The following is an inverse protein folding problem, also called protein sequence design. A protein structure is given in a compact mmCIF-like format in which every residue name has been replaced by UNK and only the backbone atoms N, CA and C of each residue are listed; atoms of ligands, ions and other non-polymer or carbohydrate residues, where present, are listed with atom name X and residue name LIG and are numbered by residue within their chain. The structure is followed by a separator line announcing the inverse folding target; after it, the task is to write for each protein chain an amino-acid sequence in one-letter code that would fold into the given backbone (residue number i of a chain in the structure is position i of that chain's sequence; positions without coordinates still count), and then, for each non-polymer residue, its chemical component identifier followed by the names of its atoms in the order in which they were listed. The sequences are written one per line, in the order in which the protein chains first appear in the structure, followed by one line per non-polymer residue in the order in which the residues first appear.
data_IF_613306173228
#
_entry.id   IF_613306173228
#
_cell.length_a   1.000
_cell.length_b   1.000
_cell.length_c   1.000
_cell.angle_alpha   90.00
_cell.angle_beta   90.00
_cell.angle_gamma   90.00
#
_symmetry.space_group_name_H-M   'P 1'
#
loop_
_entity.id
_entity.type
_entity.pdbx_description
1 polymer ?
#
# COMPACT_ATOMS: atom_id res chain seq x y z
N UNK A 1 -30.74 36.32 44.17
CA UNK A 1 -31.85 37.13 43.62
C UNK A 1 -33.05 36.96 43.70
N UNK A 2 -33.35 35.44 43.74
CA UNK A 2 -34.83 35.27 44.13
C UNK A 2 -34.86 35.51 46.04
N UNK A 3 -34.61 35.01 46.75
CA UNK A 3 -34.24 35.18 48.13
C UNK A 3 -34.30 36.55 48.23
N UNK A 4 -33.83 37.77 47.74
CA UNK A 4 -34.17 39.02 48.29
C UNK A 4 -35.45 39.39 47.46
N UNK A 5 -36.01 39.13 46.66
CA UNK A 5 -37.16 39.57 46.55
C UNK A 5 -38.35 38.57 47.31
N UNK A 6 -37.90 37.60 48.27
CA UNK A 6 -38.94 37.18 49.04
C UNK A 6 -39.06 37.75 50.68
N UNK A 7 -37.71 38.25 50.71
CA UNK A 7 -37.20 39.19 51.89
C UNK A 7 -38.36 40.65 51.83
N UNK A 8 -39.03 41.27 50.58
CA UNK A 8 -39.33 42.53 50.51
C UNK A 8 -40.64 42.59 50.66
N UNK A 9 -40.80 41.26 49.86
CA UNK A 9 -42.24 40.74 49.82
C UNK A 9 -43.49 40.62 51.41
N UNK A 10 -42.36 39.96 52.25
CA UNK A 10 -42.34 39.63 53.28
C UNK A 10 -43.02 40.74 54.33
N UNK A 11 -41.42 42.03 54.08
CA UNK A 11 -41.46 43.41 54.67
C UNK A 11 -43.07 43.57 54.52
N UNK A 12 -43.41 44.32 53.05
CA UNK A 12 -44.69 45.02 52.92
C UNK A 12 -45.89 44.24 53.96
N UNK A 13 -45.87 42.97 53.54
CA UNK A 13 -46.79 42.08 53.90
C UNK A 13 -47.25 42.14 55.93
N UNK A 14 -45.94 42.37 56.52
CA UNK A 14 -46.05 42.63 57.49
C UNK A 14 -46.07 43.61 57.74
N UNK A 15 -45.63 44.66 57.21
CA UNK A 15 -46.05 45.98 57.08
C UNK A 15 -47.47 46.08 57.11
N UNK A 16 -47.84 45.69 56.43
CA UNK A 16 -49.57 45.56 55.82
C UNK A 16 -50.24 45.09 57.22
N UNK A 17 -50.08 43.64 57.69
CA UNK A 17 -50.27 43.22 58.91
C UNK A 17 -50.48 44.41 59.81
N UNK A 18 -49.02 44.49 60.18
CA UNK A 18 -48.88 45.61 61.39
C UNK A 18 -49.87 46.58 61.38
N UNK A 19 -49.96 47.29 60.42
CA UNK A 19 -50.98 48.64 60.10
C UNK A 19 -51.86 47.84 60.31
N UNK A 20 -52.91 46.98 59.38
CA UNK A 20 -54.29 46.54 60.15
C UNK A 20 -54.31 46.41 61.66
N UNK A 21 -53.26 45.39 62.39
CA UNK A 21 -53.49 45.05 63.82
C UNK A 21 -53.70 46.52 64.56
N UNK A 22 -52.70 47.86 63.74
CA UNK A 22 -52.53 49.27 64.60
C UNK A 22 -53.96 49.76 64.29
N UNK A 23 -54.40 49.82 63.00
CA UNK A 23 -55.53 50.08 63.01
C UNK A 23 -56.97 49.46 63.85
N UNK A 24 -56.66 48.40 63.80
CA UNK A 24 -57.91 47.49 64.83
C UNK A 24 -57.39 48.22 66.33
N UNK A 25 -56.34 48.15 66.53
CA UNK A 25 -55.94 48.68 68.35
C UNK A 25 -56.61 50.21 68.39
N UNK A 26 -56.55 51.04 67.66
CA UNK A 26 -56.96 52.16 67.68
C UNK A 26 -58.03 52.10 67.38
N UNK A 27 -59.07 51.17 66.77
CA UNK A 27 -60.74 51.20 66.46
C UNK A 27 -61.00 50.82 67.75
N UNK A 28 -60.78 49.55 68.69
CA UNK A 28 -60.82 49.03 69.91
C UNK A 28 -60.70 50.54 71.13
N UNK A 29 -59.32 50.75 70.58
CA UNK A 29 -59.08 51.97 71.47
C UNK A 29 -60.29 53.40 71.23
N UNK A 30 -60.71 53.82 70.27
CA UNK A 30 -61.40 54.72 70.27
C UNK A 30 -63.00 54.42 70.97
N UNK A 31 -62.87 53.23 71.31
CA UNK A 31 -64.84 53.06 71.68
C UNK A 31 -64.58 53.16 73.07
N UNK A 32 -62.96 53.29 73.78
CA UNK A 32 -62.82 53.32 74.82
C UNK A 32 -61.80 54.41 75.51
N UNK A 33 -61.42 55.74 74.89
CA UNK A 33 -61.18 56.74 74.92
C UNK A 33 -61.48 57.88 73.72
N UNK A 34 -63.09 57.54 73.37
CA UNK A 34 -63.58 59.45 74.02
C UNK A 34 -63.51 59.91 74.98
N UNK A 35 -62.41 59.98 75.34
CA UNK A 35 -62.65 61.17 77.09
C UNK A 35 -61.78 61.69 77.24
N UNK A 36 -60.53 61.56 76.85
CA UNK A 36 -59.37 62.06 77.58
C UNK A 36 -58.55 62.39 76.23
N UNK A 37 -58.95 63.97 75.57
CA UNK A 37 -57.70 64.34 74.88
C UNK A 37 -58.01 65.67 75.13
N UNK A 38 -57.95 66.89 76.78
CA UNK A 38 -57.74 67.86 77.31
C UNK A 38 -56.66 68.66 76.05
N UNK A 39 -57.80 69.49 74.75
CA UNK A 39 -57.17 70.47 74.20
C UNK A 39 -57.64 71.30 74.88
N UNK A 40 -56.34 72.66 75.54
CA UNK A 40 -56.82 74.03 76.57
C UNK A 40 -57.84 74.22 76.03
N UNK A 41 -58.78 74.54 77.38
CA UNK A 41 -59.92 75.50 76.51
C UNK A 41 -59.09 77.07 76.61
N UNK A 42 -59.55 77.79 75.46
CA UNK A 42 -59.54 79.33 75.44
C UNK A 42 -60.27 79.63 76.68
N UNK A 43 -59.92 79.74 77.45
CA UNK A 43 -60.51 80.86 78.96
C UNK A 43 -60.83 82.03 77.82
N UNK A 44 -62.32 82.06 77.94
CA UNK A 44 -62.72 83.37 77.63
C UNK A 44 -64.15 83.32 78.36
N UNK A 45 -63.90 84.00 79.20
CA UNK A 45 -65.25 84.81 79.94
C UNK A 45 -65.73 85.38 78.81
N UNK A 46 -67.22 85.46 78.85
CA UNK A 46 -68.39 86.82 78.13
C UNK A 46 -69.79 86.08 79.09
N UNK A 47 -69.69 85.91 80.77
CA UNK A 47 -70.99 86.53 81.32
C UNK A 47 -71.12 87.67 81.09
N UNK A 48 -71.82 88.10 79.94
CA UNK A 48 -72.40 89.74 79.40
C UNK A 48 -73.45 89.63 80.21
N UNK A 49 -74.07 90.02 81.31
CA UNK A 49 -74.65 90.91 82.22
C UNK A 49 -75.60 91.51 80.97
N UNK A 50 -77.04 91.24 80.39
CA UNK A 50 -77.73 92.57 79.98
C UNK A 50 -77.03 93.85 80.38
N UNK A 51 -76.13 94.55 79.48
CA UNK A 51 -75.58 95.78 79.60
C UNK A 51 -76.39 96.97 80.20
N UNK A 52 -76.14 97.21 81.21
CA UNK A 52 -77.13 99.00 81.60
C UNK A 52 -77.50 99.55 80.73
N UNK A 53 -76.66 99.99 79.16
CA UNK A 53 -76.94 100.57 78.21
C UNK A 53 -78.36 99.77 77.39
N UNK A 54 -79.05 98.25 77.78
CA UNK A 54 -79.89 97.47 77.29
C UNK A 54 -80.65 97.77 78.43
N UNK A 55 -80.82 98.00 79.55
CA UNK A 55 -81.85 98.54 80.52
C UNK A 55 -82.40 100.05 80.60
N UNK A 56 -81.08 100.84 79.96
CA UNK A 56 -81.65 102.28 79.65
C UNK A 56 -82.63 102.27 78.32
N UNK A 57 -82.61 101.40 77.60
CA UNK A 57 -83.21 101.68 76.08
C UNK A 57 -84.20 100.89 76.80
N UNK A 58 -84.86 99.76 77.50
CA UNK A 58 -86.25 99.34 77.65
C UNK A 58 -87.08 100.06 78.35
N UNK A 59 -86.11 100.75 79.71
CA UNK A 59 -86.78 101.81 80.63
C UNK A 59 -87.30 102.95 79.45
N UNK A 60 -86.48 103.57 78.81
CA UNK A 60 -86.56 104.31 77.80
C UNK A 60 -87.71 104.19 76.78
N UNK A 61 -87.54 103.16 75.90
CA UNK A 61 -89.29 103.04 75.21
C UNK A 61 -90.04 102.55 76.32
N UNK A 62 -89.94 101.67 77.43
CA UNK A 62 -91.18 101.93 78.33
C UNK A 62 -91.90 102.82 78.69
N UNK A 63 -91.02 103.88 79.20
CA UNK A 63 -91.84 104.77 79.55
C UNK A 63 -92.35 106.04 78.27
N UNK A 64 -91.80 105.98 77.16
CA UNK A 64 -92.55 106.54 75.87
C UNK A 64 -93.68 106.13 75.60
N UNK A 65 -94.35 105.06 75.97
CA UNK A 65 -95.82 104.86 75.79
C UNK A 65 -96.80 104.90 76.72
N UNK A 66 -96.56 105.85 78.08
CA UNK A 66 -97.50 105.79 78.58
C UNK A 66 -97.90 106.90 78.32
N UNK A 67 -98.29 107.77 77.10
CA UNK A 67 -98.89 108.97 76.52
C UNK A 67 -99.89 108.62 75.41
N UNK A 68 -100.62 107.36 75.45
CA UNK A 68 -101.42 107.28 74.41
C UNK A 68 -102.64 105.83 74.73
N UNK A 69 -104.01 106.61 75.26
CA UNK A 69 -105.59 106.15 75.58
C UNK A 69 -105.37 104.68 74.49
N UNK A 70 -104.22 103.46 74.42
CA UNK A 70 -104.48 102.36 74.18
C UNK A 70 -105.81 101.94 74.36
N UNK A 71 -106.28 101.06 74.15
CA UNK A 71 -107.32 100.09 75.00
C UNK A 71 -106.38 99.10 75.54
N UNK A 72 -107.15 98.90 76.37
CA UNK A 72 -106.81 97.67 77.93
C UNK A 72 -106.56 95.79 76.45
N UNK A 73 -107.23 96.31 75.74
CA UNK A 73 -107.10 94.89 74.65
C UNK A 73 -105.53 95.19 73.72
N UNK A 74 -105.35 96.50 73.37
CA UNK A 74 -104.09 96.80 72.83
C UNK A 74 -102.71 96.63 72.87
N UNK A 75 -102.81 97.06 74.62
CA UNK A 75 -101.93 96.50 75.07
C UNK A 75 -101.54 95.19 75.79
N UNK A 76 -102.40 94.78 75.75
CA UNK A 76 -102.35 93.26 75.89
C UNK A 76 -101.85 92.32 74.60
N UNK A 77 -102.40 93.00 73.58
CA UNK A 77 -101.76 92.45 72.27
C UNK A 77 -100.42 92.41 71.93
N UNK A 78 -99.94 93.42 72.48
CA UNK A 78 -98.23 93.94 72.42
C UNK A 78 -97.77 93.47 73.62
N UNK A 79 -98.03 93.17 74.72
CA UNK A 79 -97.34 92.68 75.10
C UNK A 79 -97.43 90.40 74.80
N UNK A 80 -98.08 90.61 74.27
CA UNK A 80 -98.81 88.69 74.04
C UNK A 80 -97.66 88.78 73.17
N UNK A 81 -97.66 89.78 71.86
CA UNK A 81 -96.67 90.06 70.45
C UNK A 81 -95.67 89.58 71.36
N UNK A 82 -94.85 90.86 71.80
CA UNK A 82 -93.93 90.66 72.77
C UNK A 82 -92.80 89.25 73.44
N UNK A 83 -94.30 89.17 74.48
CA UNK A 83 -93.93 87.53 74.38
C UNK A 83 -93.48 86.66 73.78
N UNK A 84 -94.30 86.52 72.50
CA UNK A 84 -94.33 85.60 71.79
C UNK A 84 -92.46 85.74 70.58
N UNK A 85 -92.48 86.70 70.40
CA UNK A 85 -90.88 87.24 69.79
C UNK A 85 -90.30 87.34 70.83
N UNK A 86 -90.33 87.19 72.28
CA UNK A 86 -89.34 86.58 72.76
C UNK A 86 -88.93 85.08 73.26
N UNK A 87 -89.95 84.36 73.43
CA UNK A 87 -90.14 83.03 73.59
C UNK A 87 -89.54 82.83 72.25
N UNK A 88 -90.06 83.19 70.55
CA UNK A 88 -89.32 82.45 69.63
C UNK A 88 -88.13 82.98 69.39
N UNK A 89 -87.21 83.89 70.14
CA UNK A 89 -86.15 84.07 70.27
C UNK A 89 -85.43 83.03 71.15
N UNK A 90 -86.04 82.98 72.13
CA UNK A 90 -85.32 82.08 72.68
C UNK A 90 -85.37 81.12 73.15
N UNK A 91 -85.88 80.44 72.01
CA UNK A 91 -86.15 79.01 71.28
C UNK A 91 -85.05 78.93 70.31
N UNK A 92 -84.45 80.14 69.35
CA UNK A 92 -83.90 80.27 68.03
C UNK A 92 -82.62 80.56 68.82
N UNK A 93 -82.39 80.72 70.12
CA UNK A 93 -80.89 81.19 70.76
C UNK A 93 -80.11 80.05 71.33
N UNK A 94 -81.79 79.04 71.91
CA UNK A 94 -81.28 77.70 72.46
C UNK A 94 -80.92 76.79 71.48
N UNK A 95 -81.82 77.13 69.74
CA UNK A 95 -81.04 75.90 68.75
C UNK A 95 -80.02 76.54 68.21
N UNK A 96 -79.51 77.40 68.37
CA UNK A 96 -78.82 77.93 67.64
C UNK A 96 -76.87 77.49 68.60
N UNK A 97 -77.29 77.18 69.78
CA UNK A 97 -76.11 76.93 70.98
C UNK A 97 -76.03 75.55 71.02
N UNK A 98 -77.62 75.10 70.15
CA UNK A 98 -77.10 73.74 70.02
C UNK A 98 -76.37 73.04 68.77
N UNK A 99 -76.60 73.55 67.67
CA UNK A 99 -76.15 73.77 66.62
C UNK A 99 -74.69 73.79 66.83
N UNK A 100 -74.43 75.21 67.28
CA UNK A 100 -72.70 75.56 67.64
C UNK A 100 -72.49 74.36 68.45
N UNK A 101 -72.68 73.92 69.73
CA UNK A 101 -72.21 72.99 69.84
C UNK A 101 -71.62 71.65 69.38
N UNK A 102 -72.98 71.10 68.68
CA UNK A 102 -72.10 69.90 67.73
C UNK A 102 -71.77 70.27 66.66
N UNK A 103 -71.32 71.90 66.28
CA UNK A 103 -70.65 71.57 65.38
C UNK A 103 -68.63 71.68 65.59
N UNK A 104 -69.19 72.45 67.17
CA UNK A 104 -67.99 72.34 67.65
C UNK A 104 -67.42 70.42 68.11
N UNK A 105 -68.58 69.76 67.93
CA UNK A 105 -67.82 68.13 68.46
C UNK A 105 -67.28 67.91 67.40
N UNK A 106 -67.94 67.73 65.65
CA UNK A 106 -67.88 67.56 64.42
C UNK A 106 -66.01 68.08 64.38
N UNK A 107 -66.18 69.20 64.10
CA UNK A 107 -64.79 70.06 64.42
C UNK A 107 -63.62 69.55 64.72
N UNK A 108 -64.10 69.09 66.28
CA UNK A 108 -62.97 68.53 67.20
C UNK A 108 -62.26 66.89 66.42
N UNK A 109 -63.78 66.34 66.00
CA UNK A 109 -63.52 65.04 65.88
C UNK A 109 -62.85 65.14 64.48
N UNK A 110 -63.48 66.27 63.77
CA UNK A 110 -62.44 66.32 62.37
C UNK A 110 -61.15 66.48 62.24
N UNK A 111 -60.57 67.80 63.42
CA UNK A 111 -59.35 67.45 63.66
C UNK A 111 -58.30 66.45 64.00
N UNK A 112 -59.22 65.92 65.02
CA UNK A 112 -58.38 64.79 65.65
C UNK A 112 -57.80 63.39 64.64
N UNK A 113 -59.25 63.23 63.94
CA UNK A 113 -58.76 62.48 62.39
C UNK A 113 -57.78 63.21 61.47
N UNK A 114 -57.71 64.58 61.19
CA UNK A 114 -56.48 65.00 60.09
C UNK A 114 -55.45 64.51 61.02
N UNK A 115 -55.57 65.06 62.24
CA UNK A 115 -53.84 64.52 63.03
C UNK A 115 -53.42 63.29 62.99
N UNK A 116 -54.35 62.44 62.73
CA UNK A 116 -54.07 61.17 62.96
C UNK A 116 -53.45 60.64 61.39
N UNK A 117 -54.27 61.05 60.21
CA UNK A 117 -53.65 60.90 58.99
C UNK A 117 -52.51 61.70 58.36
N UNK A 118 -52.43 62.80 59.16
CA UNK A 118 -50.90 63.69 58.96
C UNK A 118 -49.50 62.74 59.23
N UNK A 119 -50.10 62.36 60.76
CA UNK A 119 -49.12 61.85 61.64
C UNK A 119 -48.69 60.45 60.92
N UNK A 120 -49.66 59.43 60.20
CA UNK A 120 -49.59 58.03 59.56
C UNK A 120 -49.14 58.46 58.52
N UNK A 121 -48.83 59.35 57.49
CA UNK A 121 -48.71 60.07 56.26
C UNK A 121 -46.83 60.38 56.64
N UNK A 122 -46.76 60.76 57.16
CA UNK A 122 -45.26 61.26 58.07
C UNK A 122 -44.53 60.02 58.56
N UNK A 123 -45.17 58.70 58.68
CA UNK A 123 -44.78 57.75 58.86
C UNK A 123 -44.69 57.03 57.92
N UNK A 124 -45.29 56.77 57.36
CA UNK A 124 -45.18 56.42 55.86
C UNK A 124 -43.99 56.94 54.86
N UNK A 125 -43.87 58.21 55.00
CA UNK A 125 -42.90 59.06 54.33
C UNK A 125 -41.42 58.74 55.24
N UNK A 126 -41.37 58.21 56.13
CA UNK A 126 -40.05 58.02 56.91
C UNK A 126 -39.64 56.39 56.43
N UNK A 127 -40.70 55.79 56.53
CA UNK A 127 -40.82 54.12 55.76
C UNK A 127 -40.20 54.42 54.05
N UNK A 128 -40.71 55.15 53.32
CA UNK A 128 -39.97 55.16 52.08
C UNK A 128 -38.54 55.56 52.08
N UNK A 129 -38.40 56.57 52.81
CA UNK A 129 -37.07 56.85 52.88
C UNK A 129 -36.07 56.27 53.21
N UNK A 130 -36.41 54.97 54.49
CA UNK A 130 -35.81 53.97 55.02
C UNK A 130 -35.64 52.75 54.08
N UNK A 131 -36.68 52.36 53.19
CA UNK A 131 -36.74 51.63 52.25
C UNK A 131 -35.55 51.83 51.06
N UNK A 132 -35.84 53.13 50.54
CA UNK A 132 -34.86 53.27 49.61
C UNK A 132 -33.73 53.46 49.97
N UNK A 133 -33.23 53.94 50.87
CA UNK A 133 -31.57 54.04 51.09
C UNK A 133 -31.20 52.83 52.03
N UNK A 134 -32.05 51.56 52.13
CA UNK A 134 -31.64 50.41 52.15
C UNK A 134 -31.82 49.84 51.11
N UNK A 135 -32.43 49.78 49.80
CA UNK A 135 -32.46 48.97 48.36
C UNK A 135 -31.25 49.89 47.54
N UNK A 136 -31.22 51.49 47.98
CA UNK A 136 -29.91 51.76 47.33
C UNK A 136 -28.41 51.47 48.08
N UNK A 137 -28.35 51.34 49.27
CA UNK A 137 -27.29 50.37 49.96
C UNK A 137 -27.02 49.04 49.41
N UNK A 138 -28.44 48.57 49.29
CA UNK A 138 -28.04 46.83 48.83
C UNK A 138 -27.51 47.00 47.45
N UNK A 139 -27.84 47.62 46.77
CA UNK A 139 -27.59 48.24 45.10
C UNK A 139 -25.65 48.07 44.86
N UNK A 140 -25.58 49.02 46.10
CA UNK A 140 -24.50 49.87 46.11
C UNK A 140 -23.53 48.70 46.44
N UNK A 141 -23.71 47.94 47.40
CA UNK A 141 -22.96 46.62 47.78
C UNK A 141 -23.16 45.70 46.90
N UNK A 142 -23.81 45.52 46.03
CA UNK A 142 -24.18 44.28 45.01
C UNK A 142 -23.55 44.76 43.93
N UNK A 143 -23.14 46.29 43.64
CA UNK A 143 -22.21 47.04 42.72
C UNK A 143 -20.78 46.63 43.24
N UNK A 144 -20.49 46.90 44.32
CA UNK A 144 -18.90 47.25 44.71
C UNK A 144 -18.82 45.73 44.92
N UNK A 145 -19.26 44.56 45.48
CA UNK A 145 -19.29 43.14 44.94
C UNK A 145 -18.96 42.69 43.74
N UNK A 146 -19.37 43.10 42.36
CA UNK A 146 -19.36 42.71 41.48
C UNK A 146 -18.23 43.60 40.48
N UNK A 147 -17.77 44.61 41.03
CA UNK A 147 -16.50 45.68 41.08
C UNK A 147 -15.39 44.66 41.57
N UNK A 148 -14.87 44.23 42.71
CA UNK A 148 -14.53 43.52 43.15
C UNK A 148 -14.29 42.21 42.71
N UNK A 149 -15.47 41.73 42.00
CA UNK A 149 -15.49 40.31 41.17
C UNK A 149 -14.89 40.53 39.64
N UNK A 150 -14.57 41.55 39.30
CA UNK A 150 -14.16 42.43 37.96
C UNK A 150 -13.01 42.24 38.07
N UNK A 151 -12.54 43.16 38.96
CA UNK A 151 -10.66 42.99 39.35
C UNK A 151 -9.93 41.98 39.29
N UNK A 152 -10.49 40.82 40.66
CA UNK A 152 -10.03 39.09 40.51
C UNK A 152 -10.02 38.48 38.75
N UNK A 153 -11.39 38.64 38.25
CA UNK A 153 -11.00 38.33 37.21
C UNK A 153 -10.27 38.90 36.16
N UNK A 154 -10.00 39.90 36.26
CA UNK A 154 -8.97 41.02 35.34
C UNK A 154 -7.55 40.12 35.88
N UNK A 155 -7.24 39.99 37.52
CA UNK A 155 -5.87 39.53 37.72
C UNK A 155 -5.58 38.23 37.37
N UNK A 156 -6.86 37.22 37.56
CA UNK A 156 -6.47 36.10 37.31
C UNK A 156 -6.43 35.88 35.63
N UNK A 157 -6.61 36.75 34.60
CA UNK A 157 -6.75 36.76 33.53
C UNK A 157 -5.04 37.39 32.95
N UNK A 158 -4.51 38.31 33.65
CA UNK A 158 -3.09 38.71 33.94
C UNK A 158 -2.08 37.62 33.77
N UNK A 159 -2.37 36.68 35.19
CA UNK A 159 -1.76 35.79 35.63
C UNK A 159 -1.91 34.56 34.43
N UNK A 160 -3.02 34.15 34.20
CA UNK A 160 -2.55 33.41 33.09
C UNK A 160 -2.12 33.69 31.55
N UNK A 161 -2.43 34.56 31.30
CA UNK A 161 -0.98 35.00 30.38
C UNK A 161 0.07 35.10 30.94
N UNK A 162 0.67 35.50 32.03
CA UNK A 162 2.24 35.19 32.79
C UNK A 162 2.30 33.96 32.85
N UNK A 163 1.57 33.18 33.41
CA UNK A 163 1.94 31.62 33.06
C UNK A 163 2.10 30.74 31.78
N UNK A 164 1.28 31.63 30.92
CA UNK A 164 1.68 30.81 29.05
C UNK A 164 3.10 31.28 28.80
N UNK A 165 3.35 32.63 29.09
CA UNK A 165 4.72 33.06 28.78
C UNK A 165 5.72 32.15 29.25
N UNK A 166 5.67 32.17 30.68
CA UNK A 166 6.85 31.40 31.45
C UNK A 166 6.40 29.47 31.38
N UNK A 167 5.11 28.93 30.79
CA UNK A 167 5.13 27.40 30.03
C UNK A 167 5.95 27.75 28.46
N UNK A 168 5.88 28.70 27.88
CA UNK A 168 6.28 28.77 26.53
C UNK A 168 8.34 28.78 26.49
N UNK A 169 8.41 29.98 27.71
CA UNK A 169 9.92 29.68 28.10
C UNK A 169 10.19 28.49 28.53
N UNK A 170 9.43 27.94 29.21
CA UNK A 170 10.03 26.88 30.02
C UNK A 170 9.77 25.71 28.65
N UNK A 171 9.17 25.32 28.13
CA UNK A 171 9.37 24.57 26.65
C UNK A 171 10.34 25.05 25.82
N UNK A 172 10.75 26.65 25.63
CA UNK A 172 11.79 27.03 25.03
C UNK A 172 13.08 26.43 25.39
N UNK A 173 13.32 26.74 26.70
CA UNK A 173 14.48 25.63 27.88
C UNK A 173 14.95 24.32 27.48
N UNK A 174 13.55 24.08 27.08
CA UNK A 174 13.97 22.26 27.92
C UNK A 174 14.32 21.76 25.95
N UNK A 175 13.66 22.55 24.69
CA UNK A 175 14.30 22.84 23.65
C UNK A 175 15.57 22.57 23.22
N UNK A 176 15.74 23.60 24.25
CA UNK A 176 17.24 24.38 24.39
C UNK A 176 18.42 23.49 23.93
N UNK A 177 18.50 22.85 25.71
CA UNK A 177 18.59 21.63 26.25
C UNK A 177 18.80 20.72 25.72
N UNK A 178 17.76 20.28 25.25
CA UNK A 178 17.69 19.15 24.36
C UNK A 178 18.47 18.97 22.88
N UNK A 179 18.57 20.26 22.24
CA UNK A 179 19.49 20.35 20.91
C UNK A 179 21.02 20.51 21.89
N UNK A 180 20.89 21.28 22.75
CA UNK A 180 22.64 21.30 23.53
C UNK A 180 23.54 19.58 23.60
N UNK A 181 22.21 19.04 24.27
CA UNK A 181 22.94 17.57 24.24
C UNK A 181 22.93 16.64 23.26
N UNK A 182 22.23 16.91 22.18
CA UNK A 182 22.47 16.03 21.04
C UNK A 182 23.76 17.18 20.50
N UNK A 183 23.89 17.91 20.22
CA UNK A 183 25.67 18.95 19.98
C UNK A 183 26.46 18.17 21.25
N UNK A 184 26.39 18.06 22.41
CA UNK A 184 27.25 17.37 23.38
C UNK A 184 27.29 15.92 23.44
N UNK A 185 26.76 14.99 22.72
CA UNK A 185 26.36 13.47 21.92
C UNK A 185 27.39 13.58 20.83
N UNK A 186 26.94 14.47 20.30
CA UNK A 186 27.72 14.78 18.44
C UNK A 186 29.19 14.74 18.62
N UNK A 187 29.95 15.99 19.58
CA UNK A 187 31.16 16.53 19.92
C UNK A 187 31.96 15.32 20.73
N UNK A 188 31.29 14.35 21.76
CA UNK A 188 31.56 13.09 22.22
C UNK A 188 32.07 11.95 21.03
N UNK A 189 31.69 11.53 20.12
CA UNK A 189 31.82 11.08 19.33
C UNK A 189 32.72 11.34 18.52
N UNK A 190 33.41 12.59 18.21
CA UNK A 190 34.39 13.32 17.36
C UNK A 190 35.51 13.37 18.09
N UNK A 191 35.71 13.41 19.72
CA UNK A 191 36.11 13.19 20.04
C UNK A 191 37.63 11.81 20.28
N UNK A 192 38.96 12.28 20.49
CA UNK A 192 39.87 11.14 20.28
C UNK A 192 39.81 9.93 21.52
N UNK A 193 39.75 8.57 20.81
CA UNK A 193 39.43 7.44 21.92
C UNK A 193 40.23 7.45 23.19
N UNK A 194 41.26 7.88 22.57
CA UNK A 194 42.07 8.04 24.09
C UNK A 194 41.75 9.04 25.16
N UNK A 195 41.12 10.11 24.73
CA UNK A 195 40.25 11.41 25.95
C UNK A 195 38.72 10.60 26.28
N UNK A 196 38.34 9.95 25.19
CA UNK A 196 36.90 9.38 25.96
C UNK A 196 37.24 8.48 27.55
N UNK A 197 38.04 7.73 26.47
CA UNK A 197 38.61 6.13 27.57
C UNK A 197 39.06 6.89 29.40
N UNK A 198 39.87 7.86 28.80
CA UNK A 198 39.93 8.51 30.01
C UNK A 198 38.60 9.05 30.75
N UNK A 199 38.00 9.67 30.01
CA UNK A 199 36.80 10.02 30.71
C UNK A 199 36.20 8.60 31.57
N UNK A 200 35.91 7.70 30.64
CA UNK A 200 35.41 6.69 30.82
C UNK A 200 35.70 6.16 32.12
N UNK A 201 36.91 5.79 32.39
CA UNK A 201 37.84 4.82 33.35
C UNK A 201 38.07 5.83 34.82
N UNK A 202 37.85 7.51 34.71
CA UNK A 202 37.51 7.96 36.09
C UNK A 202 36.43 8.19 36.68
N UNK A 203 35.35 7.97 35.23
CA UNK A 203 33.62 7.50 36.36
C UNK A 203 33.44 6.32 36.80
N UNK A 204 34.14 5.63 35.92
CA UNK A 204 33.96 4.00 36.77
C UNK A 204 34.63 3.84 37.94
N UNK A 205 35.76 4.65 38.51
CA UNK A 205 36.15 4.64 39.68
C UNK A 205 35.19 5.36 40.41
N UNK A 206 34.15 6.49 40.18
CA UNK A 206 33.26 6.80 41.18
C UNK A 206 31.34 6.15 41.44
N UNK A 207 31.53 5.32 40.34
CA UNK A 207 30.07 4.33 40.49
C UNK A 207 30.48 2.85 40.27
N UNK A 208 31.00 2.05 41.20
CA UNK A 208 31.33 0.26 41.09
C UNK A 208 29.72 -0.12 41.39
N UNK A 209 28.92 0.65 42.23
CA UNK A 209 27.63 -0.27 42.97
C UNK A 209 26.07 -0.31 42.05
N UNK A 210 25.84 0.20 40.77
CA UNK A 210 24.39 0.64 39.69
C UNK A 210 24.62 -0.39 38.68
N UNK A 211 25.59 -0.39 38.12
CA UNK A 211 25.32 -1.03 36.37
C UNK A 211 26.07 -1.96 35.35
N UNK A 212 25.66 -3.34 36.10
CA UNK A 212 25.87 -4.78 35.57
C UNK A 212 25.05 -5.13 34.05
N UNK A 213 24.72 -4.64 33.93
CA UNK A 213 23.52 -4.97 32.95
C UNK A 213 23.75 -3.88 31.39
N UNK A 214 24.09 -3.08 31.32
CA UNK A 214 24.01 -1.55 30.20
C UNK A 214 25.01 -2.17 29.50
N UNK A 215 24.68 -1.89 27.91
CA UNK A 215 25.01 -1.87 26.53
C UNK A 215 26.20 -0.96 26.29
N UNK A 216 27.38 -1.15 26.23
CA UNK A 216 28.37 0.63 26.28
C UNK A 216 27.68 1.25 25.71
N UNK A 217 26.25 1.44 24.66
CA UNK A 217 25.88 2.77 24.24
C UNK A 217 24.82 3.55 24.64
N UNK A 218 24.53 2.92 26.16
CA UNK A 218 23.70 3.71 27.18
C UNK A 218 24.88 4.32 28.34
N UNK A 219 26.08 3.56 28.26
CA UNK A 219 27.20 4.30 29.26
C UNK A 219 27.09 5.51 28.51
N UNK A 220 27.39 6.67 27.28
CA UNK A 220 27.82 7.32 26.66
C UNK A 220 26.86 8.00 27.04
N UNK A 221 25.15 8.08 26.96
CA UNK A 221 24.27 8.98 27.40
C UNK A 221 24.33 9.26 28.76
N UNK A 222 24.55 8.08 29.82
CA UNK A 222 24.56 8.54 31.26
C UNK A 222 25.75 9.61 31.82
N UNK A 223 26.85 8.98 31.15
CA UNK A 223 28.38 10.02 30.86
C UNK A 223 27.83 11.22 31.05
N UNK A 224 27.35 12.17 29.92
CA UNK A 224 26.69 13.13 29.06
C UNK A 224 25.81 13.64 29.86
N UNK A 225 24.80 12.84 31.08
CA UNK A 225 23.60 13.09 31.50
C UNK A 225 24.28 14.21 32.80
N UNK A 226 25.73 14.04 32.88
CA UNK A 226 26.05 14.44 34.48
C UNK A 226 26.99 15.89 34.21
N UNK A 227 26.99 17.21 34.69
CA UNK A 227 27.12 18.25 34.07
C UNK A 227 28.42 18.70 34.15
N UNK A 228 29.04 17.70 34.85
CA UNK A 228 30.83 17.92 35.42
C UNK A 228 31.82 17.68 34.38
N UNK A 229 31.38 17.55 33.60
CA UNK A 229 32.63 16.99 32.26
C UNK A 229 33.14 18.41 31.69
N UNK A 230 34.22 18.68 31.63
CA UNK A 230 34.93 19.93 30.31
C UNK A 230 35.22 18.67 29.20
N UNK A 231 34.50 19.59 28.01
CA UNK A 231 34.60 19.36 26.67
C UNK A 231 35.86 19.51 26.56
N UNK A 232 36.28 18.36 25.74
CA UNK A 232 37.55 18.24 24.82
C UNK A 232 37.19 19.38 23.22
N UNK A 233 36.44 19.60 22.36
CA UNK A 233 36.24 20.68 21.58
C UNK A 233 35.99 22.16 22.23
N UNK A 234 36.85 23.07 22.24
CA UNK A 234 36.67 24.72 22.86
C UNK A 234 36.33 25.48 21.34
N UNK A 235 36.76 25.49 20.69
CA UNK A 235 36.35 26.41 19.34
C UNK A 235 35.87 25.50 18.14
N UNK A 236 35.13 26.00 17.32
CA UNK A 236 34.41 25.50 16.43
C UNK A 236 35.46 24.70 15.54
N UNK A 237 36.32 25.70 14.93
CA UNK A 237 37.52 25.35 13.98
C UNK A 237 38.63 24.10 14.09
N UNK A 238 38.44 23.57 15.10
CA UNK A 238 38.99 22.08 15.65
C UNK A 238 38.10 20.91 15.25
N UNK A 239 36.97 21.19 15.42
CA UNK A 239 36.00 19.99 14.36
C UNK A 239 36.23 19.81 12.83
N UNK A 240 36.30 21.40 12.21
CA UNK A 240 36.30 21.71 11.03
C UNK A 240 37.86 20.98 10.56
N UNK A 241 38.83 21.49 11.03
CA UNK A 241 39.60 20.64 10.86
C UNK A 241 39.88 19.46 10.79
N UNK A 242 39.47 18.70 11.56
CA UNK A 242 38.80 16.83 11.95
C UNK A 242 38.19 16.63 10.60
N UNK A 243 37.25 17.20 10.10
CA UNK A 243 36.57 17.11 9.10
C UNK A 243 37.11 17.25 7.74
N UNK A 244 38.15 18.23 7.62
CA UNK A 244 38.96 18.57 6.54
C UNK A 244 40.05 17.34 6.22
N UNK A 245 40.58 16.81 7.60
CA UNK A 245 42.01 15.44 8.03
C UNK A 245 40.93 14.35 7.07
N UNK A 246 39.64 14.81 7.82
CA UNK A 246 39.02 13.66 7.10
C UNK A 246 38.63 13.00 5.99
N UNK A 247 38.42 14.15 5.48
CA UNK A 247 38.03 14.74 3.79
C UNK A 247 38.97 14.32 3.04
N UNK A 248 40.35 15.09 3.54
CA UNK A 248 41.62 14.58 3.11
C UNK A 248 41.93 13.16 3.07
N UNK A 249 41.71 12.07 3.80
CA UNK A 249 41.93 11.04 3.76
C UNK A 249 41.29 10.03 2.97
N UNK A 250 40.02 10.28 3.23
CA UNK A 250 38.94 10.05 2.59
C UNK A 250 38.82 9.72 0.89
N UNK A 251 39.29 11.32 0.36
CA UNK A 251 39.71 11.29 -0.87
C UNK A 251 40.64 10.39 -1.85
N UNK A 252 41.66 10.28 -1.41
CA UNK A 252 42.70 9.28 -1.91
C UNK A 252 41.99 7.84 -1.84
N UNK A 253 41.30 7.24 -0.67
CA UNK A 253 40.82 6.18 -0.29
C UNK A 253 39.61 6.28 -1.27
N UNK A 254 38.63 6.84 -2.08
CA UNK A 254 37.89 6.61 -3.06
C UNK A 254 38.59 6.72 -4.12
N UNK A 255 39.15 7.18 -4.73
CA UNK A 255 40.35 7.60 -5.49
C UNK A 255 41.13 6.15 -5.65
N UNK A 256 41.59 5.70 -5.02
CA UNK A 256 42.04 3.85 -4.88
C UNK A 256 41.30 2.87 -5.19
N UNK A 257 40.06 3.06 -4.63
CA UNK A 257 39.11 2.10 -4.94
C UNK A 257 38.65 2.44 -6.10
N UNK A 258 37.95 3.44 -6.40
CA UNK A 258 37.78 3.62 -7.91
C UNK A 258 38.81 3.06 -9.06
N UNK A 259 40.01 3.31 -8.68
CA UNK A 259 41.30 2.57 -9.56
C UNK A 259 41.16 1.29 -9.97
N UNK A 260 40.85 0.61 -8.23
CA UNK A 260 40.72 -0.86 -8.24
C UNK A 260 39.69 -1.48 -8.85
N UNK A 261 38.35 -0.59 -8.83
CA UNK A 261 37.38 -1.53 -9.65
C UNK A 261 37.48 -1.33 -11.02
N UNK A 262 37.99 0.36 -11.46
CA UNK A 262 38.53 0.51 -13.40
C UNK A 262 39.02 -0.85 -13.66
N UNK A 263 40.58 -1.12 -12.54
CA UNK A 263 41.14 -2.17 -12.72
C UNK A 263 40.47 -3.81 -13.33
N UNK A 264 39.92 -3.54 -12.50
CA UNK A 264 38.57 -4.99 -12.01
C UNK A 264 37.90 -5.29 -13.47
N UNK A 265 37.28 -4.07 -13.78
CA UNK A 265 36.61 -4.06 -15.17
C UNK A 265 37.03 -4.34 -15.98
N UNK A 266 38.56 -3.96 -16.14
CA UNK A 266 39.51 -3.88 -17.52
C UNK A 266 39.75 -5.64 -17.53
N UNK A 267 39.90 -6.19 -16.24
CA UNK A 267 40.47 -7.30 -16.04
C UNK A 267 39.28 -8.58 -16.62
N UNK A 268 37.68 -8.15 -16.28
CA UNK A 268 36.80 -9.12 -16.17
C UNK A 268 36.65 -8.83 -17.86
N UNK A 269 36.96 -7.45 -18.47
CA UNK A 269 36.21 -7.80 -19.89
C UNK A 269 37.73 -8.53 -20.86
N UNK A 270 39.00 -8.21 -20.61
CA UNK A 270 39.45 -9.43 -21.24
C UNK A 270 39.21 -10.65 -21.16
N UNK A 271 38.99 -11.43 -19.41
CA UNK A 271 38.29 -12.79 -19.30
C UNK A 271 37.17 -12.83 -20.18
N UNK A 272 36.36 -12.08 -20.35
CA UNK A 272 35.25 -12.39 -21.53
C UNK A 272 35.69 -12.54 -22.66
N UNK A 273 36.52 -11.81 -23.07
CA UNK A 273 36.86 -11.68 -24.83
C UNK A 273 37.60 -12.98 -24.66
N UNK A 274 39.30 -13.16 -24.09
CA UNK A 274 40.13 -14.13 -24.08
C UNK A 274 38.72 -15.70 -23.75
N UNK A 275 37.60 -15.92 -23.26
CA UNK A 275 36.53 -17.05 -23.06
C UNK A 275 35.92 -16.67 -24.56
N UNK A 276 35.26 -16.03 -25.15
CA UNK A 276 35.18 -15.70 -26.28
C UNK A 276 35.98 -16.43 -27.31
N UNK A 277 37.19 -16.15 -27.44
CA UNK A 277 38.10 -16.54 -28.45
C UNK A 277 38.14 -17.88 -28.20
N UNK A 278 38.61 -18.33 -27.06
CA UNK A 278 38.69 -19.85 -26.47
C UNK A 278 37.59 -20.98 -27.16
N UNK A 279 36.39 -20.36 -26.53
CA UNK A 279 35.06 -20.77 -26.71
C UNK A 279 34.74 -21.34 -28.59
N UNK A 280 35.38 -20.31 -29.25
CA UNK A 280 35.03 -20.28 -30.71
C UNK A 280 36.39 -20.94 -31.15
N UNK A 281 37.51 -21.24 -30.28
CA UNK A 281 38.45 -22.17 -30.66
C UNK A 281 38.08 -23.72 -30.76
N UNK A 282 37.26 -24.12 -29.84
CA UNK A 282 36.95 -24.85 -29.22
C UNK A 282 35.53 -25.57 -30.15
N UNK A 283 34.43 -24.47 -30.39
CA UNK A 283 34.29 -24.90 -31.83
C UNK A 283 34.35 -25.37 -33.18
N UNK A 284 35.83 -24.33 -33.36
CA UNK A 284 36.13 -24.77 -34.92
C UNK A 284 37.23 -26.37 -34.49
N UNK A 285 37.97 -26.47 -33.69
CA UNK A 285 38.62 -27.70 -33.11
C UNK A 285 37.14 -29.03 -33.53
N UNK A 286 35.87 -28.86 -32.54
CA UNK A 286 34.86 -29.74 -32.86
C UNK A 286 34.40 -30.24 -34.19
N UNK A 287 34.51 -29.10 -34.95
CA UNK A 287 34.14 -28.72 -36.61
C UNK A 287 34.65 -29.81 -36.97
N UNK A 288 36.19 -29.40 -36.89
CA UNK A 288 37.40 -30.24 -37.47
C UNK A 288 37.66 -32.18 -37.02
N UNK A 289 37.22 -31.85 -35.39
CA UNK A 289 37.08 -33.25 -35.73
C UNK A 289 35.87 -34.33 -35.76
N UNK A 290 34.67 -33.59 -36.45
CA UNK A 290 33.05 -34.12 -36.69
C UNK A 290 33.87 -34.43 -38.51
N UNK A 291 34.15 -33.40 -39.34
CA UNK A 291 34.80 -33.17 -40.47
C UNK A 291 35.95 -34.74 -40.57
N UNK A 292 36.73 -35.14 -39.76
CA UNK A 292 37.61 -36.37 -39.72
C UNK A 292 36.78 -37.37 -39.50
N UNK A 293 36.22 -37.24 -38.51
CA UNK A 293 34.70 -38.48 -37.73
C UNK A 293 34.11 -39.00 -39.49
N UNK A 294 33.89 -38.23 -39.62
CA UNK A 294 32.72 -37.97 -41.49
C UNK A 294 33.88 -38.94 -42.47
N UNK A 295 35.44 -38.29 -42.40
CA UNK A 295 35.81 -38.95 -43.36
C UNK A 295 36.34 -40.03 -42.88
N UNK A 296 36.45 -40.51 -41.82
CA UNK A 296 37.06 -41.51 -41.37
C UNK A 296 35.32 -43.24 -41.56
N UNK A 297 34.21 -42.66 -41.51
CA UNK A 297 33.27 -43.26 -41.52
C UNK A 297 32.90 -43.61 -42.97
N UNK A 298 33.20 -42.47 -43.80
CA UNK A 298 33.17 -42.81 -44.97
C UNK A 298 34.32 -43.70 -45.75
N UNK A 299 35.47 -43.88 -45.00
CA UNK A 299 36.28 -44.77 -45.36
C UNK A 299 36.15 -46.55 -44.82
N UNK A 300 35.59 -46.62 -43.98
CA UNK A 300 34.78 -47.05 -42.90
C UNK A 300 33.79 -48.02 -44.40
N UNK A 301 32.80 -47.54 -44.58
CA UNK A 301 31.42 -47.69 -45.68
C UNK A 301 32.21 -48.18 -46.76
N UNK A 302 33.00 -47.33 -47.43
CA UNK A 302 34.33 -47.66 -48.68
C UNK A 302 34.61 -49.28 -48.26
N UNK A 303 35.44 -49.49 -47.68
CA UNK A 303 36.29 -51.03 -47.43
C UNK A 303 35.05 -51.58 -46.78
N UNK A 304 33.83 -51.88 -45.90
CA UNK A 304 32.95 -52.62 -46.29
C UNK A 304 31.84 -53.10 -47.17
N UNK A 305 31.68 -51.54 -48.18
CA UNK A 305 31.55 -51.95 -49.51
C UNK A 305 32.76 -52.82 -50.69
N UNK A 306 33.28 -52.67 -50.49
CA UNK A 306 34.90 -53.76 -50.67
C UNK A 306 34.75 -55.05 -50.68
N UNK A 307 34.80 -54.67 -48.86
CA UNK A 307 34.79 -56.36 -48.51
C UNK A 307 33.44 -57.33 -48.90
N UNK A 308 32.34 -56.39 -48.84
CA UNK A 308 30.93 -57.45 -48.96
C UNK A 308 30.86 -57.57 -50.75
N UNK A 309 31.32 -56.91 -52.02
CA UNK A 309 31.92 -57.19 -53.14
C UNK A 309 32.80 -58.11 -53.20
N UNK A 310 33.77 -58.07 -52.78
CA UNK A 310 34.56 -58.94 -52.20
C UNK A 310 33.97 -60.62 -52.26
N UNK A 311 33.68 -60.61 -51.28
CA UNK A 311 32.36 -61.70 -50.38
C UNK A 311 31.63 -62.26 -51.45
N UNK A 312 31.06 -61.57 -52.19
CA UNK A 312 29.79 -61.34 -53.11
C UNK A 312 30.53 -62.18 -54.26
N UNK A 313 32.22 -62.22 -54.68
CA UNK A 313 32.84 -62.47 -56.12
C UNK A 313 33.27 -63.93 -55.63
N UNK A 314 33.74 -64.13 -54.79
CA UNK A 314 34.14 -64.93 -53.74
C UNK A 314 33.14 -66.60 -53.53
N UNK A 315 31.66 -66.45 -53.73
CA UNK A 315 30.44 -67.00 -53.28
C UNK A 315 30.24 -67.07 -54.73
N UNK A 316 30.73 -66.77 -55.88
CA UNK A 316 29.71 -67.35 -56.97
C UNK A 316 31.00 -67.76 -57.86
N UNK A 317 30.81 -68.78 -58.19
CA UNK A 317 31.45 -69.55 -59.13
C UNK A 317 33.21 -69.66 -59.92
N UNK A 318 33.56 -68.89 -59.02
CA UNK A 318 35.11 -68.57 -59.83
C UNK A 318 36.35 -68.90 -59.01
N UNK A 319 35.83 -69.61 -58.17
CA UNK A 319 36.63 -70.25 -56.82
C UNK A 319 38.42 -70.70 -57.72
N UNK A 320 38.22 -71.02 -59.02
CA UNK A 320 39.73 -71.41 -58.90
C UNK A 320 40.73 -70.63 -59.71
N UNK A 321 40.23 -69.36 -60.02
CA UNK A 321 41.14 -68.59 -60.93
C UNK A 321 41.80 -68.03 -60.09
N UNK A 322 41.22 -67.24 -58.78
CA UNK A 322 41.66 -66.59 -58.48
C UNK A 322 43.02 -67.18 -57.09
N UNK A 323 42.75 -68.79 -56.75
CA UNK A 323 44.09 -69.17 -55.56
C UNK A 323 45.22 -68.83 -56.84
N UNK A 324 45.25 -68.81 -58.08
CA UNK A 324 46.78 -68.39 -58.91
C UNK A 324 47.03 -67.02 -59.09
N UNK A 325 46.23 -65.96 -58.76
CA UNK A 325 46.58 -64.41 -58.85
C UNK A 325 46.93 -64.18 -57.20
N UNK A 326 46.56 -64.76 -56.39
CA UNK A 326 47.32 -64.61 -54.59
C UNK A 326 48.15 -65.50 -53.93
N UNK A 327 48.39 -66.47 -54.88
CA UNK A 327 49.65 -67.38 -54.50
C UNK A 327 51.26 -66.61 -54.67
N UNK A 328 51.76 -65.78 -53.34
CA UNK A 328 52.67 -65.04 -53.60
C UNK A 328 54.09 -65.22 -54.38
N UNK A 329 54.32 -64.06 -54.74
CA UNK A 329 55.13 -63.48 -55.83
C UNK A 329 57.02 -63.62 -54.88
N UNK A 330 56.96 -65.45 -54.64
CA UNK A 330 58.54 -65.43 -54.54
C UNK A 330 58.70 -66.85 -54.71
N UNK A 331 59.86 -66.96 -55.66
CA UNK A 331 60.90 -67.56 -56.18
C UNK A 331 60.07 -68.20 -58.11
N UNK A 332 60.50 -67.12 -58.71
CA UNK A 332 60.66 -67.79 -60.41
C UNK A 332 61.86 -67.86 -60.76
N UNK A 333 63.29 -68.90 -60.54
CA UNK A 333 64.02 -68.97 -61.29
C UNK A 333 63.88 -68.98 -63.31
N UNK A 334 64.90 -68.69 -63.65
CA UNK A 334 64.74 -68.69 -64.90
C UNK A 334 65.48 -69.92 -66.00
N UNK A 335 64.82 -70.75 -66.03
CA UNK A 335 64.92 -71.33 -68.03
C UNK A 335 64.44 -71.05 -68.71
N UNK A 336 65.22 -71.42 -69.81
CA UNK A 336 64.46 -70.57 -71.04
C UNK A 336 64.11 -72.18 -72.21
N UNK A 337 63.61 -72.77 -71.62
CA UNK A 337 62.73 -73.18 -72.21
C UNK A 337 61.12 -73.53 -71.69
N UNK A 338 60.19 -72.40 -71.81
CA UNK A 338 58.96 -72.33 -71.32
C UNK A 338 58.15 -72.21 -72.38
N UNK A 339 57.19 -73.30 -73.08
CA UNK A 339 55.82 -73.76 -73.59
C UNK A 339 55.19 -72.28 -73.61
N UNK A 340 55.23 -71.69 -72.67
CA UNK A 340 53.96 -70.26 -72.37
C UNK A 340 54.77 -69.22 -73.08
N UNK A 341 55.98 -69.08 -73.64
CA UNK A 341 56.76 -68.03 -74.19
C UNK A 341 56.45 -67.94 -75.70
N UNK A 342 56.21 -69.59 -76.21
CA UNK A 342 55.79 -69.46 -77.45
C UNK A 342 54.39 -69.64 -77.77
N UNK A 343 53.14 -69.43 -76.83
CA UNK A 343 51.64 -69.55 -76.83
C UNK A 343 51.93 -67.90 -76.49
N UNK A 344 52.25 -66.94 -76.17
CA UNK A 344 52.28 -65.59 -75.94
C UNK A 344 52.82 -65.39 -77.16
N UNK A 345 53.64 -65.48 -77.81
CA UNK A 345 53.97 -65.23 -79.40
C UNK A 345 52.85 -65.59 -80.50
N UNK A 346 52.31 -66.32 -80.20
CA UNK A 346 51.18 -66.90 -81.20
C UNK A 346 49.95 -66.07 -80.94
N UNK A 347 49.49 -65.49 -79.52
CA UNK A 347 48.32 -64.72 -79.10
C UNK A 347 48.89 -63.02 -79.73
N UNK A 348 50.28 -62.36 -79.42
CA UNK A 348 50.27 -61.48 -79.97
C UNK A 348 50.87 -60.92 -81.81
N UNK A 349 50.62 -62.12 -82.58
CA UNK A 349 50.60 -62.51 -83.81
C UNK A 349 48.80 -62.36 -84.41
N UNK A 350 48.55 -63.08 -83.48
CA UNK A 350 46.89 -62.93 -83.71
C UNK A 350 46.37 -61.77 -83.43
N UNK A 351 46.41 -61.06 -82.28
CA UNK A 351 46.44 -59.36 -81.99
C UNK A 351 46.99 -58.36 -83.24
N UNK A 352 47.62 -58.39 -83.48
CA UNK A 352 48.81 -58.19 -84.73
C UNK A 352 47.75 -57.97 -85.74
N UNK A 353 47.62 -59.16 -86.31
CA UNK A 353 46.61 -59.27 -87.29
C UNK A 353 45.41 -58.88 -87.47
N UNK A 354 45.06 -58.79 -86.07
CA UNK A 354 43.44 -58.76 -86.27
C UNK A 354 43.46 -57.32 -86.28
N UNK A 355 44.19 -56.25 -85.49
CA UNK A 355 44.17 -55.32 -85.42
C UNK A 355 45.03 -54.15 -85.83
N UNK A 356 46.12 -54.51 -86.85
CA UNK A 356 47.06 -53.53 -87.88
C UNK A 356 46.86 -54.88 -88.97
N UNK A 357 46.01 -53.68 -89.82
CA UNK A 357 46.43 -54.05 -91.29
C UNK A 357 47.65 -53.92 -92.29
N UNK A 358 48.26 -54.81 -91.74
CA UNK A 358 49.64 -54.58 -92.52
C UNK A 358 50.50 -56.01 -92.88
N UNK A 359 50.57 -56.57 -94.35
CA UNK A 359 51.43 -57.53 -94.68
C UNK A 359 52.59 -57.72 -94.69
N UNK A 360 53.43 -57.27 -93.55
CA UNK A 360 54.81 -57.25 -93.41
C UNK A 360 55.43 -58.48 -92.89
N UNK A 361 55.57 -59.69 -93.60
CA UNK A 361 56.06 -60.70 -93.54
C UNK A 361 57.79 -61.33 -92.83
N UNK A 362 57.66 -61.12 -91.53
CA UNK A 362 58.92 -61.98 -90.68
C UNK A 362 59.24 -60.52 -89.08
N UNK A 363 58.01 -60.02 -89.02
CA UNK A 363 58.52 -59.02 -87.73
C UNK A 363 59.02 -59.57 -86.69
N UNK A 364 59.65 -59.09 -85.87
CA UNK A 364 60.35 -59.46 -84.73
C UNK A 364 58.63 -59.49 -83.10
N UNK A 365 58.90 -60.17 -82.46
CA UNK A 365 57.77 -60.27 -81.58
C UNK A 365 57.51 -58.63 -80.50
N UNK A 366 58.40 -58.11 -80.42
CA UNK A 366 59.16 -56.92 -80.12
C UNK A 366 58.41 -55.58 -81.02
N UNK A 367 58.58 -55.95 -81.91
CA UNK A 367 57.98 -54.81 -82.97
C UNK A 367 56.97 -55.24 -83.45
N UNK A 368 56.09 -56.16 -83.38
CA UNK A 368 54.81 -56.37 -83.08
C UNK A 368 53.89 -56.03 -82.40
N UNK A 369 54.29 -56.26 -80.63
CA UNK A 369 54.24 -55.29 -79.53
C UNK A 369 54.18 -53.73 -79.84
N UNK A 370 55.32 -53.23 -79.96
CA UNK A 370 55.61 -51.67 -80.34
C UNK A 370 54.51 -51.32 -81.47
N UNK A 371 54.56 -51.59 -82.06
CA UNK A 371 53.24 -51.85 -83.04
C UNK A 371 51.81 -51.60 -82.84
N UNK A 372 51.91 -52.64 -81.67
CA UNK A 372 50.01 -52.67 -81.09
C UNK A 372 49.98 -51.66 -79.98
N UNK A 373 50.93 -51.19 -79.57
CA UNK A 373 51.41 -50.44 -78.27
C UNK A 373 50.85 -48.78 -78.99
N UNK A 374 51.78 -48.72 -80.23
CA UNK A 374 51.49 -47.28 -80.60
C UNK A 374 50.06 -47.35 -81.32
N UNK A 375 49.57 -48.12 -81.98
CA UNK A 375 48.36 -48.49 -81.89
C UNK A 375 47.16 -48.13 -80.86
N UNK A 376 47.01 -48.76 -79.71
CA UNK A 376 46.71 -48.25 -78.72
C UNK A 376 46.94 -47.11 -78.24
N UNK A 377 48.52 -46.31 -78.21
CA UNK A 377 48.50 -45.07 -77.66
C UNK A 377 47.50 -43.85 -78.76
N UNK A 378 47.08 -44.23 -80.02
CA UNK A 378 46.57 -43.76 -80.98
C UNK A 378 45.36 -43.71 -80.42
N UNK A 379 44.86 -45.02 -79.89
CA UNK A 379 43.25 -45.29 -80.01
C UNK A 379 43.24 -44.54 -78.35
N UNK A 380 44.01 -44.38 -77.31
CA UNK A 380 43.95 -43.66 -75.82
C UNK A 380 43.89 -42.05 -76.51
N UNK A 381 44.90 -41.46 -77.52
CA UNK A 381 44.82 -40.51 -77.68
C UNK A 381 43.52 -39.73 -78.21
N UNK A 382 42.94 -40.28 -79.02
CA UNK A 382 41.03 -40.39 -79.85
C UNK A 382 40.52 -40.38 -78.38
N UNK A 383 40.49 -41.21 -77.17
CA UNK A 383 39.53 -41.40 -75.95
C UNK A 383 40.02 -40.21 -75.12
N UNK A 384 41.02 -39.58 -75.17
CA UNK A 384 41.55 -37.87 -74.42
C UNK A 384 40.86 -37.34 -75.08
N UNK A 385 40.57 -37.33 -76.14
CA UNK A 385 40.57 -35.81 -77.15
C UNK A 385 38.63 -35.68 -77.32
N UNK A 386 38.30 -36.72 -77.10
CA UNK A 386 36.31 -37.09 -76.73
C UNK A 386 35.77 -36.35 -75.66
N UNK A 387 34.64 -35.52 -76.06
CA UNK A 387 34.00 -34.82 -74.92
C UNK A 387 33.37 -35.47 -74.43
N UNK A 388 33.44 -35.56 -73.08
CA UNK A 388 32.94 -35.93 -71.95
C UNK A 388 31.75 -36.48 -71.84
N UNK A 389 31.14 -35.64 -72.67
CA UNK A 389 29.45 -35.79 -72.54
C UNK A 389 29.34 -36.88 -73.65
N UNK A 390 29.74 -36.82 -74.66
CA UNK A 390 29.15 -38.04 -75.83
C UNK A 390 29.75 -39.17 -75.11
N UNK A 391 30.68 -39.57 -74.27
CA UNK A 391 30.92 -40.76 -73.62
C UNK A 391 29.74 -41.23 -72.79
N UNK A 392 29.07 -40.85 -72.03
CA UNK A 392 28.25 -40.52 -71.17
C UNK A 392 26.79 -41.13 -72.12
N UNK A 393 26.56 -40.35 -73.22
CA UNK A 393 25.84 -41.02 -74.19
C UNK A 393 25.92 -41.97 -74.91
N UNK A 394 27.27 -42.00 -75.45
CA UNK A 394 27.47 -43.86 -76.10
C UNK A 394 27.67 -44.64 -74.68
N UNK A 395 27.75 -44.89 -73.48
CA UNK A 395 27.44 -45.55 -72.73
C UNK A 395 26.31 -46.12 -71.82
N UNK A 396 25.53 -44.74 -71.95
CA UNK A 396 24.29 -45.13 -72.05
C UNK A 396 22.99 -46.00 -73.08
N UNK A 397 23.74 -45.73 -73.83
CA UNK A 397 23.01 -46.26 -75.76
C UNK A 397 23.54 -47.86 -75.64
N UNK A 398 24.85 -48.01 -74.96
CA UNK A 398 26.23 -48.96 -74.87
C UNK A 398 24.81 -50.02 -73.71
N UNK A 399 24.57 -49.74 -72.30
CA UNK A 399 23.84 -50.20 -71.49
C UNK A 399 22.37 -50.47 -71.87
N UNK A 400 21.74 -49.18 -72.72
CA UNK A 400 20.51 -49.58 -73.45
C UNK A 400 20.71 -50.74 -74.12
N UNK A 401 21.52 -50.86 -74.82
CA UNK A 401 21.64 -52.10 -76.28
C UNK A 401 21.68 -53.43 -75.12
N UNK A 402 22.59 -53.66 -74.32
CA UNK A 402 23.08 -54.65 -73.68
C UNK A 402 21.51 -55.23 -72.63
N UNK A 403 21.07 -54.29 -72.38
CA UNK A 403 19.10 -54.36 -71.94
C UNK A 403 18.26 -55.21 -72.78
N UNK A 404 18.47 -54.44 -73.72
CA UNK A 404 17.66 -54.52 -75.03
C UNK A 404 17.78 -56.39 -75.69
N UNK A 405 19.53 -56.77 -75.65
CA UNK A 405 19.71 -57.72 -75.55
C UNK A 405 19.15 -59.03 -75.40
N UNK A 406 19.50 -58.93 -73.79
CA UNK A 406 18.92 -59.68 -72.83
C UNK A 406 17.84 -59.74 -72.36
N UNK A 407 16.54 -58.68 -73.18
CA UNK A 407 15.32 -58.85 -72.63
C UNK A 407 15.16 -59.94 -73.94
N UNK A 408 15.39 -59.29 -75.15
CA UNK A 408 15.12 -60.24 -76.00
C UNK A 408 15.79 -61.72 -76.61
N UNK A 409 16.65 -62.19 -75.72
CA UNK A 409 17.69 -63.35 -75.23
C UNK A 409 16.01 -64.10 -74.07
N UNK A 410 15.92 -63.37 -73.18
CA UNK A 410 14.95 -63.45 -72.43
C UNK A 410 13.47 -64.05 -73.11
N UNK A 411 13.22 -63.20 -73.98
CA UNK A 411 11.75 -63.21 -74.72
C UNK A 411 11.85 -64.41 -75.89
N UNK A 412 13.36 -64.64 -76.41
CA UNK A 412 13.46 -66.21 -77.08
C UNK A 412 13.99 -67.34 -76.11
N UNK A 413 14.16 -67.27 -75.35
CA UNK A 413 13.94 -68.73 -74.01
C UNK A 413 13.00 -68.86 -73.41
N UNK A 414 11.96 -67.49 -73.73
CA UNK A 414 10.34 -67.93 -73.20
C UNK A 414 9.48 -68.94 -74.49
N UNK A 415 9.90 -68.10 -75.07
CA UNK A 415 9.20 -68.90 -76.47
C UNK A 415 9.66 -70.55 -76.74
N UNK A 416 11.44 -70.40 -76.86
CA UNK A 416 11.62 -72.01 -76.71
C UNK A 416 11.47 -73.09 -75.27
N UNK A 417 10.65 -72.18 -74.36
CA UNK A 417 10.30 -73.05 -73.55
C UNK A 417 9.09 -73.22 -73.81
N UNK A 418 8.23 -72.27 -74.45
CA UNK A 418 6.59 -72.51 -74.81
C UNK A 418 6.18 -73.19 -75.52
N UNK A 419 7.32 -73.55 -76.66
CA UNK A 419 7.27 -74.28 -77.90
C UNK A 419 8.03 -75.83 -77.20
N UNK A 420 8.47 -75.74 -76.52
CA UNK A 420 8.85 -77.60 -75.74
C UNK A 420 7.72 -77.54 -74.85
N UNK A 421 6.92 -76.91 -74.20
CA UNK A 421 5.83 -77.69 -73.71
C UNK A 421 5.17 -77.67 -74.23
N UNK A 422 4.81 -77.25 -75.71
CA UNK A 422 3.53 -77.22 -76.63
C UNK A 422 4.16 -78.87 -77.46
N UNK A 423 5.05 -79.16 -77.62
CA UNK A 423 5.67 -80.12 -77.83
C UNK A 423 5.80 -81.57 -76.75
N UNK A 424 5.62 -81.29 -75.92
CA UNK A 424 5.51 -81.95 -74.96
C UNK A 424 4.18 -82.29 -74.73
N UNK A 425 3.55 -81.46 -74.67
CA UNK A 425 1.77 -81.22 -74.41
C UNK A 425 1.19 -81.86 -75.85
N UNK A 426 1.70 -82.02 -77.01
CA UNK A 426 1.54 -82.59 -77.90
C UNK A 426 1.71 -84.12 -78.53
N UNK A 427 3.11 -84.78 -77.71
CA UNK A 427 3.48 -85.92 -77.33
C UNK A 427 2.41 -86.65 -76.37
N UNK A 428 2.25 -85.86 -75.53
CA UNK A 428 1.56 -86.42 -74.49
C UNK A 428 0.41 -86.82 -75.01
N UNK A 429 -0.49 -85.37 -75.61
CA UNK A 429 -1.96 -86.55 -76.18
C UNK A 429 -2.04 -87.21 -77.51
N UNK A 430 -0.64 -87.16 -78.12
CA UNK A 430 -0.87 -88.69 -79.26
C UNK A 430 -0.62 -89.59 -79.12
N UNK A 431 0.00 -89.77 -78.07
CA UNK A 431 0.80 -91.18 -76.94
C UNK A 431 -0.67 -92.55 -77.07
N UNK A 432 -0.37 -93.15 -77.93
CA UNK A 432 -1.62 -94.25 -77.76
C UNK A 432 -1.05 -95.45 -76.51
N UNK A 433 -2.41 -95.61 -76.24
CA UNK A 433 -2.10 -96.57 -74.51
C UNK A 433 -1.06 -97.25 -74.46
N UNK A 434 -0.38 -97.16 -72.98
CA UNK A 434 0.31 -98.38 -72.63
C UNK A 434 -0.30 -99.62 -72.04
N UNK A 435 0.32 -100.78 -72.86
CA UNK A 435 -0.29 -102.05 -72.66
C UNK A 435 0.28 -102.43 -71.24
N UNK A 436 -0.15 -102.72 -70.09
CA UNK A 436 -0.29 -103.85 -68.97
C UNK A 436 1.15 -104.74 -69.39
N UNK A 437 1.88 -104.60 -68.70
CA UNK A 437 3.12 -106.34 -68.24
C UNK A 437 3.90 -106.11 -67.19
N UNK A 438 3.42 -107.13 -66.24
CA UNK A 438 2.94 -107.78 -65.13
C UNK A 438 4.52 -107.62 -64.64
N UNK A 439 4.51 -107.40 -63.02
CA UNK A 439 4.90 -107.48 -62.24
C UNK A 439 6.35 -108.74 -61.85
N UNK A 440 7.57 -107.92 -61.64
CA UNK A 440 7.80 -108.62 -60.36
C UNK A 440 8.16 -107.21 -59.24
N UNK A 441 8.08 -107.43 -58.05
CA UNK A 441 8.08 -107.17 -56.80
C UNK A 441 8.77 -106.12 -56.75
N UNK A 442 8.33 -104.69 -56.99
CA UNK A 442 8.98 -103.46 -56.03
C UNK A 442 7.96 -102.45 -55.22
N UNK A 443 6.49 -103.16 -55.03
CA UNK A 443 5.87 -103.04 -54.41
C UNK A 443 5.07 -103.68 -53.13
N UNK A 444 6.53 -104.02 -52.78
CA UNK A 444 6.56 -104.60 -51.14
C UNK A 444 7.64 -103.36 -50.48
N UNK A 445 8.43 -102.70 -51.01
CA UNK A 445 9.09 -101.89 -49.60
C UNK A 445 8.92 -100.34 -50.32
N UNK A 446 8.78 -99.58 -51.20
CA UNK A 446 8.29 -98.38 -51.51
C UNK A 446 6.66 -98.33 -50.78
N UNK A 447 6.48 -99.09 -49.95
CA UNK A 447 5.39 -98.91 -48.80
C UNK A 447 6.27 -98.96 -47.17
N UNK A 448 7.03 -97.92 -47.16
CA UNK A 448 7.34 -97.46 -45.79
C UNK A 448 8.16 -95.87 -45.70
N UNK A 449 9.39 -95.51 -47.21
CA UNK A 449 9.67 -94.50 -46.11
C UNK A 449 9.32 -92.93 -46.96
N UNK A 450 7.83 -92.96 -47.16
CA UNK A 450 7.40 -91.71 -46.99
C UNK A 450 6.63 -91.57 -46.01
N UNK A 451 6.52 -92.81 -44.57
CA UNK A 451 6.01 -92.56 -43.50
C UNK A 451 7.10 -92.53 -42.15
N UNK A 452 7.93 -91.83 -42.02
CA UNK A 452 8.45 -91.83 -41.27
C UNK A 452 8.91 -90.14 -41.39
N UNK A 453 8.73 -89.25 -40.02
CA UNK A 453 9.20 -87.99 -39.74
C UNK A 453 8.85 -86.88 -40.84
N UNK A 454 7.24 -86.56 -40.07
CA UNK A 454 7.19 -85.20 -39.22
C UNK A 454 7.26 -85.15 -37.90
N UNK A 455 8.12 -84.94 -37.43
CA UNK A 455 8.33 -84.77 -36.27
C UNK A 455 10.23 -84.36 -35.57
N UNK A 456 10.18 -82.90 -35.36
CA UNK A 456 10.28 -82.09 -34.13
C UNK A 456 11.16 -80.67 -34.80
N UNK A 457 10.40 -79.94 -34.36
CA UNK A 457 10.27 -79.34 -32.95
C UNK A 457 11.94 -78.56 -32.24
N UNK A 458 12.19 -77.58 -32.14
CA UNK A 458 11.42 -76.35 -31.58
C UNK A 458 12.32 -75.14 -31.60
N UNK A 459 12.14 -73.78 -31.95
CA UNK A 459 11.21 -73.04 -30.55
C UNK A 459 11.92 -72.58 -29.50
N UNK A 460 12.66 -71.48 -29.18
CA UNK A 460 11.99 -70.65 -27.93
C UNK A 460 13.10 -69.26 -27.97
N UNK A 461 12.08 -68.12 -28.36
CA UNK A 461 11.82 -67.03 -27.64
C UNK A 461 12.71 -66.75 -26.34
N UNK A 462 12.50 -65.52 -26.44
CA UNK A 462 12.07 -64.95 -24.98
C UNK A 462 13.16 -63.25 -25.52
N UNK A 463 12.32 -61.99 -25.36
CA UNK A 463 11.11 -61.19 -24.57
C UNK A 463 11.36 -60.17 -23.80
N UNK A 464 11.10 -59.29 -23.86
CA UNK A 464 10.88 -58.45 -22.79
C UNK A 464 12.09 -56.98 -22.61
N UNK A 465 11.69 -56.08 -23.21
CA UNK A 465 10.52 -54.89 -22.85
C UNK A 465 11.18 -53.75 -22.01
N UNK A 466 10.86 -52.15 -22.00
CA UNK A 466 10.38 -51.09 -21.48
C UNK A 466 10.44 -50.22 -22.06
N UNK A 467 9.47 -49.11 -22.08
CA UNK A 467 8.80 -48.41 -22.26
C UNK A 467 9.70 -47.31 -21.43
N UNK A 468 10.12 -45.76 -21.45
CA UNK A 468 9.10 -44.64 -21.06
C UNK A 468 9.66 -43.40 -21.59
N UNK A 469 8.57 -42.69 -22.83
CA UNK A 469 8.69 -41.39 -22.75
C UNK A 469 9.23 -40.13 -22.65
N UNK A 470 8.83 -39.45 -24.08
CA UNK A 470 9.03 -38.34 -23.72
C UNK A 470 7.48 -38.41 -24.93
#
# INVERSE_FOLDING_TARGET
MIETSYSVLFDLCDWQKQDRQRRLHKQGNNDQKLCDVEIDEPDSESDQLLTDVDREWIIKQTQNQRREHNSLRDYLRKNHELFILQYTINVKRNEIERLEKDLRKEERALIKSEKYITEDLALFDQFLDAWNRNASDAAARADEESMKKEELINEIKRLEKTLLTYQNDRNHLIDLLRQSRRHQQFLFKFAPEEWRDQILNNTNNRSIDAFKHTSISNMESILMSHEDYSLYFTQPDQLLEIFTEMEEKSLPLVEKSQHTSEVLDRIHSTISTTQFEQDHQVEQLQLKINHLKDLINHEIEREMTCKNLFTYYLTSDYHLTLSIIFLHPSQYNTTKDNPFNDQLKQAIEQLYKKYIISDDVGLSTHSMLQAVESKIQSLFNIIEQMNPTDIVEAEKSRQMMVRWMRRQEKVQQEKLANETKQKKALLRSSAPPYVKVEKENVLSLLLFLSFSDRSNNNGTITSIGNKKIL
#
